data_IF_115950988830
#
_entry.id   IF_115950988830
#
_cell.length_a   1.000
_cell.length_b   1.000
_cell.length_c   1.000
_cell.angle_alpha   90.00
_cell.angle_beta   90.00
_cell.angle_gamma   90.00
#
_symmetry.space_group_name_H-M   'P 1'
#
loop_
_entity.id
_entity.type
_entity.pdbx_description
1 polymer ?
#
# COMPACT_ATOMS: atom_id res chain seq x y z
N UNK A 1 11.66 31.34 -4.20
CA UNK A 1 11.92 30.01 -4.59
C UNK A 1 12.44 28.97 -3.73
N UNK A 2 12.22 29.12 -2.34
CA UNK A 2 12.05 28.11 -1.72
C UNK A 2 11.10 27.59 -0.92
N UNK A 3 9.67 27.95 -1.29
CA UNK A 3 8.27 27.80 -1.07
C UNK A 3 7.86 26.54 -1.71
N UNK A 4 7.91 26.60 -2.71
CA UNK A 4 7.88 25.44 -4.09
C UNK A 4 8.45 24.44 -3.68
N UNK A 5 10.10 23.91 -3.47
CA UNK A 5 11.02 22.93 -3.20
C UNK A 5 10.05 22.32 -1.60
N UNK A 6 9.72 23.24 -0.82
CA UNK A 6 9.17 22.63 0.49
C UNK A 6 7.70 22.20 0.32
N UNK A 7 7.13 22.57 -0.30
CA UNK A 7 5.67 21.56 -1.60
C UNK A 7 5.89 20.10 -1.99
N UNK A 8 7.25 20.10 -2.66
CA UNK A 8 7.02 19.02 -3.24
C UNK A 8 7.64 18.11 -2.82
N UNK A 9 8.78 18.53 -1.13
CA UNK A 9 9.28 17.40 -0.60
C UNK A 9 8.10 16.30 0.07
N UNK A 10 6.84 17.70 0.36
CA UNK A 10 5.52 17.09 0.89
C UNK A 10 4.65 16.15 0.23
N UNK A 11 4.68 16.38 -1.48
CA UNK A 11 3.87 15.84 -2.17
C UNK A 11 4.56 14.10 -2.31
N UNK A 12 6.03 14.57 -2.41
CA UNK A 12 6.70 13.49 -3.19
C UNK A 12 6.76 12.18 -2.03
N UNK A 13 6.30 12.62 -0.20
CA UNK A 13 6.41 11.61 0.68
C UNK A 13 4.84 10.94 0.72
N UNK A 14 3.74 11.77 0.32
CA UNK A 14 2.60 11.28 0.53
C UNK A 14 2.58 10.46 -0.97
N UNK A 15 3.12 10.73 -2.26
CA UNK A 15 2.55 10.10 -3.39
C UNK A 15 3.61 8.94 -2.75
N UNK A 16 4.65 8.62 -2.40
CA UNK A 16 5.40 7.31 -2.02
C UNK A 16 4.67 6.33 -1.21
N UNK A 17 4.28 7.23 -0.25
CA UNK A 17 3.52 6.45 0.67
C UNK A 17 1.82 6.00 0.53
N UNK A 18 1.70 6.24 -0.84
CA UNK A 18 0.35 5.34 -1.09
C UNK A 18 0.90 4.74 -2.51
N UNK A 19 1.38 5.23 -3.51
CA UNK A 19 1.68 4.40 -4.88
C UNK A 19 2.89 3.50 -4.46
N UNK A 20 3.68 3.66 -4.23
CA UNK A 20 5.26 2.63 -3.68
C UNK A 20 3.65 1.33 -3.50
N UNK A 21 3.15 1.29 -1.94
CA UNK A 21 2.53 0.00 -1.76
C UNK A 21 1.62 -0.50 -2.73
N UNK A 22 0.54 0.05 -3.21
CA UNK A 22 0.04 -0.59 -4.48
C UNK A 22 0.25 -0.85 -5.61
N UNK A 23 1.22 -0.49 -5.88
CA UNK A 23 2.64 -0.85 -7.32
C UNK A 23 3.14 -2.40 -6.84
N UNK A 24 3.62 -2.36 -5.58
CA UNK A 24 4.51 -3.53 -5.00
C UNK A 24 3.10 -4.44 -4.79
N UNK A 25 2.06 -4.14 -4.52
CA UNK A 25 1.16 -5.20 -4.72
C UNK A 25 0.33 -5.75 -6.13
N UNK A 26 0.55 -4.57 -6.85
CA UNK A 26 0.29 -4.98 -8.15
C UNK A 26 1.37 -5.99 -9.10
N UNK A 27 2.67 -5.49 -8.98
CA UNK A 27 3.77 -6.18 -8.96
C UNK A 27 3.75 -7.79 -8.65
N UNK A 28 3.74 -7.88 -7.40
CA UNK A 28 3.27 -9.27 -6.76
C UNK A 28 2.45 -9.84 -7.56
N UNK A 29 0.95 -9.35 -7.87
CA UNK A 29 0.12 -10.30 -8.07
C UNK A 29 0.38 -10.49 -9.55
N UNK A 30 1.04 -9.66 -10.59
CA UNK A 30 0.93 -10.09 -11.93
C UNK A 30 2.43 -10.95 -11.94
N UNK A 31 3.46 -11.01 -10.65
CA UNK A 31 4.45 -11.85 -10.88
C UNK A 31 4.69 -13.46 -10.30
N UNK A 32 3.80 -12.90 -8.99
CA UNK A 32 3.65 -14.41 -8.50
C UNK A 32 2.84 -15.63 -9.37
N UNK A 33 2.90 -16.94 -8.68
CA UNK A 33 2.06 -17.78 -9.01
C UNK A 33 0.67 -17.79 -8.86
N UNK A 34 0.24 -18.50 -10.09
CA UNK A 34 -1.71 -18.51 -10.12
C UNK A 34 -2.30 -19.53 -9.58
N UNK A 35 -1.35 -20.53 -9.18
CA UNK A 35 -1.04 -22.21 -8.77
C UNK A 35 -0.78 -22.20 -7.70
N UNK A 36 -0.97 -23.13 -6.38
CA UNK A 36 -0.21 -23.54 -5.09
C UNK A 36 0.55 -24.98 -5.83
N UNK A 37 1.64 -24.96 -5.72
CA UNK A 37 2.40 -26.14 -5.94
C UNK A 37 2.09 -27.31 -5.27
N UNK A 38 1.59 -27.31 -4.28
CA UNK A 38 1.27 -28.74 -3.58
C UNK A 38 0.14 -29.07 -4.09
N UNK A 39 -0.38 -29.49 -5.04
CA UNK A 39 -1.72 -29.72 -5.65
C UNK A 39 -2.88 -29.43 -5.02
N UNK A 40 -3.16 -28.49 -4.38
CA UNK A 40 -4.04 -28.01 -3.11
C UNK A 40 -5.08 -26.97 -3.90
N UNK A 41 -6.40 -27.22 -3.84
CA UNK A 41 -7.14 -26.28 -4.59
C UNK A 41 -6.76 -25.18 -4.07
N UNK A 42 -7.20 -24.19 -5.19
CA UNK A 42 -7.10 -22.51 -4.54
C UNK A 42 -8.12 -21.96 -4.39
N UNK A 43 -8.74 -20.98 -3.69
CA UNK A 43 -9.91 -20.70 -2.75
C UNK A 43 -9.57 -20.04 -1.58
N UNK A 44 -10.96 -19.52 -1.09
CA UNK A 44 -11.25 -18.86 0.12
C UNK A 44 -11.96 -19.99 0.97
N UNK A 45 -11.91 -20.45 2.09
CA UNK A 45 -12.71 -21.93 2.79
C UNK A 45 -12.51 -22.94 2.19
N UNK A 46 -12.36 -23.76 3.01
CA UNK A 46 -13.21 -25.82 2.98
C UNK A 46 -11.80 -26.60 2.62
N UNK A 47 -10.39 -25.81 3.28
CA UNK A 47 -9.32 -26.42 3.32
C UNK A 47 -8.64 -26.39 2.10
N UNK A 48 -9.12 -25.45 1.14
CA UNK A 48 -8.16 -24.97 0.44
C UNK A 48 -7.14 -23.95 0.43
N UNK A 49 -6.18 -23.45 0.29
CA UNK A 49 -5.54 -21.98 -0.23
C UNK A 49 -5.36 -21.50 -0.99
N UNK A 50 -5.30 -20.27 -0.78
CA UNK A 50 -5.00 -19.02 -1.59
C UNK A 50 -3.95 -19.42 -2.98
N UNK A 51 -4.05 -18.68 -3.71
CA UNK A 51 -2.98 -19.16 -4.72
C UNK A 51 -2.11 -17.53 -4.49
N UNK A 52 -0.57 -17.91 -4.19
CA UNK A 52 0.41 -16.76 -3.81
C UNK A 52 0.26 -14.93 -4.59
N UNK A 53 -0.90 -15.12 -5.89
CA UNK A 53 -1.07 -14.38 -6.48
C UNK A 53 -2.29 -13.19 -5.99
N UNK A 54 -3.45 -14.31 -5.55
CA UNK A 54 -4.57 -14.28 -5.16
C UNK A 54 -4.42 -13.40 -3.41
N UNK A 55 -3.19 -14.52 -2.74
CA UNK A 55 -3.16 -14.46 -1.34
C UNK A 55 -2.27 -12.36 -1.11
N UNK A 56 -1.82 -11.94 -2.38
CA UNK A 56 -1.02 -10.81 -2.60
C UNK A 56 -2.05 -9.83 -2.16
N UNK A 57 -3.36 -10.01 -3.25
CA UNK A 57 -4.09 -9.13 -3.78
C UNK A 57 -5.29 -9.07 -2.26
N UNK A 58 -5.30 -10.18 -1.77
CA UNK A 58 -5.96 -10.25 0.00
C UNK A 58 -5.22 -9.57 1.11
N UNK A 59 -3.97 -9.52 1.43
CA UNK A 59 -2.96 -9.24 1.86
C UNK A 59 -3.44 -7.24 1.76
N UNK A 60 -3.29 -6.86 0.38
CA UNK A 60 -3.61 -5.83 -0.07
C UNK A 60 -5.21 -5.28 0.48
N UNK A 61 -6.31 -6.06 0.59
CA UNK A 61 -7.20 -5.60 0.87
C UNK A 61 -7.12 -4.93 2.51
N UNK A 62 -6.33 -6.16 2.89
CA UNK A 62 -6.38 -5.89 4.62
C UNK A 62 -6.02 -4.73 4.65
N UNK A 63 -4.73 -4.83 3.93
CA UNK A 63 -3.78 -3.69 4.87
C UNK A 63 -3.99 -1.96 3.68
N UNK A 64 -4.98 -1.90 3.35
CA UNK A 64 -5.32 -0.44 2.07
C UNK A 64 -5.71 0.25 2.91
N UNK A 65 -7.17 -0.45 3.76
CA UNK A 65 -7.75 0.65 4.81
C UNK A 65 -6.80 1.39 5.49
N UNK A 66 -5.83 0.84 6.59
CA UNK A 66 -5.07 0.98 7.44
C UNK A 66 -3.93 1.65 6.91
N UNK A 67 -3.55 1.61 6.04
CA UNK A 67 -2.53 2.41 5.57
C UNK A 67 -3.27 3.71 4.81
N UNK A 68 -4.02 3.55 4.39
CA UNK A 68 -5.33 5.07 4.59
C UNK A 68 -5.23 5.93 5.21
N UNK A 69 -6.11 5.17 6.38
CA UNK A 69 -5.78 5.89 7.38
C UNK A 69 -4.52 6.47 8.13
N UNK A 70 -3.34 5.30 8.02
CA UNK A 70 -2.18 5.91 8.75
C UNK A 70 -1.60 7.37 8.09
N UNK A 71 -1.59 7.13 6.78
CA UNK A 71 -1.34 7.83 5.55
C UNK A 71 -2.27 9.33 6.08
N UNK A 72 -3.29 9.82 6.15
CA UNK A 72 -4.12 10.53 6.59
C UNK A 72 -3.71 11.29 7.66
N UNK A 73 -3.38 10.30 8.80
CA UNK A 73 -2.75 10.86 9.87
C UNK A 73 -1.40 11.24 10.00
N UNK A 74 -0.41 10.52 9.20
CA UNK A 74 0.52 11.50 9.02
C UNK A 74 0.75 12.69 8.01
N UNK A 75 -0.01 13.05 7.49
CA UNK A 75 -0.45 14.27 6.31
C UNK A 75 -0.37 15.27 6.99
N UNK A 76 -1.54 15.26 8.54
CA UNK A 76 -1.89 15.79 9.06
C UNK A 76 -1.20 16.24 10.09
N UNK A 77 -0.69 15.28 10.61
CA UNK A 77 0.74 15.38 11.87
C UNK A 77 1.74 16.54 11.51
N UNK A 78 2.07 15.97 9.63
CA UNK A 78 3.34 17.36 8.94
C UNK A 78 2.83 18.80 8.97
N UNK A 79 1.51 18.84 8.06
CA UNK A 79 1.10 20.03 7.67
C UNK A 79 0.76 20.84 9.15
N UNK A 80 0.35 20.20 10.13
CA UNK A 80 -0.01 21.02 11.73
C UNK A 80 1.41 21.05 12.41
N UNK A 81 2.04 20.32 12.01
CA UNK A 81 4.00 20.84 12.47
C UNK A 81 4.35 21.88 11.50
N UNK A 82 4.18 21.96 10.16
CA UNK A 82 4.55 23.03 9.50
C UNK A 82 3.48 24.35 9.44
N UNK A 83 2.21 24.42 9.87
CA UNK A 83 1.30 25.30 10.05
C UNK A 83 1.72 26.09 11.05
N UNK A 84 1.83 25.00 12.68
CA UNK A 84 2.76 25.81 13.87
C UNK A 84 4.11 26.45 13.82
N UNK A 85 4.91 25.94 12.62
CA UNK A 85 6.29 26.75 12.37
C UNK A 85 6.38 27.69 11.91
N UNK A 86 5.03 28.04 11.02
CA UNK A 86 5.01 29.32 10.32
C UNK A 86 4.32 30.55 11.00
#
# INVERSE_FOLDING_TARGET
MTWLQRNRSYLIVAAVFWILPTVLAGIAHLTLPRTNRDGRCTGIGFGCTLAPADMALFLWYLAAPILFVAGIVVMLIIGFVRHRRT
#
